data_IF_790955783743
#
_entry.id   IF_790955783743
#
_cell.length_a   1.000
_cell.length_b   1.000
_cell.length_c   1.000
_cell.angle_alpha   90.00
_cell.angle_beta   90.00
_cell.angle_gamma   90.00
#
_symmetry.space_group_name_H-M   'P 1'
#
loop_
_entity.id
_entity.type
_entity.pdbx_description
1 polymer ?
#
# COMPACT_ATOMS: atom_id res chain seq x y z
N UNK A 1 6.19 29.93 -22.88
CA UNK A 1 6.69 29.24 -21.64
C UNK A 1 7.12 28.02 -22.06
N UNK A 2 8.09 27.12 -22.10
CA UNK A 2 8.13 26.29 -22.70
C UNK A 2 8.04 24.96 -20.97
N UNK A 3 7.37 24.35 -21.41
CA UNK A 3 6.91 23.02 -20.72
C UNK A 3 7.57 22.06 -20.83
N UNK A 4 8.32 21.35 -19.58
CA UNK A 4 9.22 20.48 -19.62
C UNK A 4 8.18 19.31 -18.43
N UNK A 5 8.35 18.47 -19.40
CA UNK A 5 7.99 16.81 -19.41
C UNK A 5 8.53 15.87 -19.02
N UNK A 6 8.47 15.10 -17.72
CA UNK A 6 9.03 13.86 -17.44
C UNK A 6 8.64 12.75 -17.73
N UNK A 7 9.08 12.11 -18.33
CA UNK A 7 8.55 10.43 -18.67
C UNK A 7 8.99 9.50 -18.34
N UNK A 8 9.86 9.66 -16.93
CA UNK A 8 10.20 8.42 -16.02
C UNK A 8 9.73 9.08 -14.62
N UNK A 9 9.70 8.05 -13.75
CA UNK A 9 10.19 8.32 -12.39
C UNK A 9 10.91 9.46 -11.76
N UNK A 10 10.28 10.87 -10.98
CA UNK A 10 10.91 11.16 -10.71
C UNK A 10 11.45 11.49 -9.52
N UNK A 11 13.23 11.02 -9.23
CA UNK A 11 13.39 11.19 -7.92
C UNK A 11 13.60 12.34 -7.04
N UNK A 12 12.85 12.55 -6.19
CA UNK A 12 13.19 13.80 -5.18
C UNK A 12 13.76 13.26 -3.84
N UNK A 13 14.40 14.58 -3.78
CA UNK A 13 15.29 14.11 -2.22
C UNK A 13 16.32 15.22 -2.80
N UNK A 14 17.40 14.90 -0.82
CA UNK A 14 18.12 16.06 -0.61
C UNK A 14 19.55 15.37 -1.02
N UNK A 15 19.96 16.57 -1.91
CA UNK A 15 21.50 16.08 -2.52
C UNK A 15 22.28 16.61 -1.25
N UNK A 16 23.23 15.61 -0.65
CA UNK A 16 23.80 15.21 0.58
C UNK A 16 25.50 15.85 0.64
N UNK A 17 25.78 15.22 -0.83
CA UNK A 17 27.30 15.53 -0.83
C UNK A 17 27.84 16.16 -2.43
N UNK A 18 27.91 17.29 -2.34
CA UNK A 18 28.18 17.71 -3.36
C UNK A 18 29.87 18.54 -3.11
N UNK A 19 30.67 18.44 -4.35
CA UNK A 19 31.68 19.36 -3.79
C UNK A 19 32.34 20.09 -5.34
N UNK A 20 32.06 21.85 -5.16
CA UNK A 20 31.64 22.60 -6.00
C UNK A 20 30.75 22.41 -7.25
N UNK A 21 30.85 22.81 -8.41
CA UNK A 21 30.13 22.34 -8.91
C UNK A 21 29.57 21.06 -9.84
N UNK A 22 30.41 19.93 -8.97
CA UNK A 22 30.96 18.39 -9.29
C UNK A 22 29.72 18.18 -8.41
N UNK A 23 28.77 17.06 -8.69
CA UNK A 23 27.99 16.52 -7.72
C UNK A 23 28.78 15.19 -7.40
N UNK A 24 29.30 14.70 -6.42
CA UNK A 24 29.93 13.85 -5.45
C UNK A 24 29.23 12.66 -5.97
N UNK A 25 30.28 11.51 -6.23
CA UNK A 25 30.14 10.21 -6.28
C UNK A 25 29.41 9.53 -5.03
N UNK A 26 29.08 9.61 -4.22
CA UNK A 26 28.03 9.22 -3.14
C UNK A 26 26.87 10.34 -2.75
N UNK A 27 26.09 10.23 -3.81
CA UNK A 27 24.69 11.31 -4.01
C UNK A 27 23.23 10.39 -3.22
N UNK A 28 23.22 10.33 -1.81
CA UNK A 28 21.60 9.56 -1.29
C UNK A 28 20.91 10.65 -1.38
N UNK A 29 19.78 10.45 -1.90
CA UNK A 29 18.56 10.85 -2.04
C UNK A 29 18.31 10.31 0.43
N UNK A 30 18.11 11.52 0.71
CA UNK A 30 17.84 11.32 2.17
C UNK A 30 16.27 11.82 1.99
N UNK A 31 15.94 12.55 1.28
CA UNK A 31 14.03 12.65 1.33
C UNK A 31 13.64 11.28 0.32
N UNK A 32 12.42 10.83 1.14
CA UNK A 32 11.29 9.94 1.07
C UNK A 32 10.04 10.68 0.52
N UNK A 33 9.63 10.05 -0.82
CA UNK A 33 8.11 10.47 -1.09
C UNK A 33 7.47 9.70 -1.09
N UNK A 34 6.20 9.80 0.02
CA UNK A 34 5.12 9.04 0.18
C UNK A 34 4.47 9.24 -0.99
N UNK A 35 3.81 8.35 -1.65
CA UNK A 35 2.84 7.70 -2.45
C UNK A 35 1.67 7.00 -1.94
N UNK A 36 0.75 7.56 -2.81
CA UNK A 36 -0.54 7.04 -2.40
C UNK A 36 -1.63 6.66 -3.39
N UNK A 37 -2.12 5.74 -3.55
CA UNK A 37 -3.35 5.02 -4.17
C UNK A 37 -4.56 4.23 -3.28
N UNK A 38 -5.78 4.85 -4.37
CA UNK A 38 -6.97 4.71 -3.34
C UNK A 38 -7.58 4.03 -4.66
N UNK A 39 -8.51 2.94 -3.83
CA UNK A 39 -9.52 2.29 -5.12
C UNK A 39 -11.00 1.68 -4.42
N UNK A 40 -12.21 1.78 -4.74
CA UNK A 40 -13.13 1.61 -4.09
C UNK A 40 -13.46 -0.27 -3.88
N UNK A 41 -13.54 -0.48 -2.92
CA UNK A 41 -13.74 -1.66 -2.35
C UNK A 41 -15.27 -1.77 -1.49
N UNK A 42 -15.40 -3.33 -2.48
CA UNK A 42 -17.16 -3.86 -1.94
C UNK A 42 -16.96 -5.40 -1.27
N UNK A 43 -17.90 -5.73 -1.02
CA UNK A 43 -18.32 -6.81 -0.31
C UNK A 43 -19.12 -7.84 -1.10
N UNK A 44 -19.55 -7.80 -2.54
CA UNK A 44 -20.19 -8.35 -3.48
C UNK A 44 -19.13 -9.42 -3.77
N UNK A 45 -18.04 -9.96 -3.53
CA UNK A 45 -17.34 -10.93 -3.80
C UNK A 45 -16.60 -11.35 -2.64
N UNK A 46 -16.30 -12.42 -2.34
CA UNK A 46 -15.15 -12.69 -1.41
C UNK A 46 -13.71 -12.07 -1.98
N UNK A 47 -13.45 -12.41 -2.98
CA UNK A 47 -12.40 -11.92 -3.21
C UNK A 47 -12.62 -10.58 -4.78
N UNK A 48 -12.31 -9.75 -3.93
CA UNK A 48 -11.65 -8.32 -4.98
C UNK A 48 -10.36 -8.04 -4.93
N UNK A 49 -10.40 -8.04 -6.70
CA UNK A 49 -8.93 -7.65 -7.20
C UNK A 49 -8.63 -6.09 -7.70
N UNK A 50 -8.08 -5.38 -6.71
CA UNK A 50 -8.02 -3.91 -6.74
C UNK A 50 -7.04 -3.39 -7.91
N UNK A 51 -7.33 -2.51 -8.26
CA UNK A 51 -6.16 -2.05 -9.12
C UNK A 51 -5.15 -0.79 -8.63
N UNK A 52 -4.78 -1.52 -7.27
CA UNK A 52 -3.79 -0.78 -6.30
C UNK A 52 -2.94 -1.78 -6.52
N UNK A 53 -1.46 -1.18 -7.48
CA UNK A 53 -0.11 -1.93 -7.63
C UNK A 53 1.24 -0.83 -6.68
N UNK A 54 1.58 -1.94 -5.98
CA UNK A 54 2.68 -1.40 -5.08
C UNK A 54 4.08 -2.08 -5.55
N UNK A 55 4.57 -1.00 -6.55
CA UNK A 55 6.05 -1.46 -7.08
C UNK A 55 6.91 -2.08 -6.20
N UNK A 56 7.93 -2.83 -7.11
CA UNK A 56 8.88 -3.89 -6.54
C UNK A 56 10.15 -3.10 -5.66
N UNK A 57 10.06 -3.64 -4.52
CA UNK A 57 11.38 -3.16 -3.51
C UNK A 57 10.55 -1.89 -2.75
N UNK A 58 8.96 -1.44 -2.65
CA UNK A 58 8.63 -0.66 -1.93
C UNK A 58 8.68 -1.09 -0.48
N UNK A 59 8.74 -0.19 0.49
CA UNK A 59 7.56 -0.15 1.59
C UNK A 59 6.46 0.61 2.01
N UNK A 60 5.37 -0.46 2.40
CA UNK A 60 4.71 0.66 2.48
C UNK A 60 4.52 1.49 4.07
N UNK A 61 4.01 2.06 3.98
CA UNK A 61 3.59 3.06 5.46
C UNK A 61 2.32 2.67 6.57
N UNK A 62 1.50 3.15 5.51
CA UNK A 62 0.33 2.90 6.13
C UNK A 62 -0.85 2.70 5.11
N UNK A 63 -2.00 1.81 5.68
CA UNK A 63 -2.95 1.41 4.67
C UNK A 63 -4.43 1.68 5.60
N UNK A 64 -5.25 2.28 4.91
CA UNK A 64 -6.44 2.85 5.52
C UNK A 64 -7.61 2.53 4.76
N UNK A 65 -8.73 2.02 5.18
CA UNK A 65 -9.83 1.42 4.75
C UNK A 65 -11.21 2.69 5.75
N UNK A 66 -11.44 3.14 4.52
CA UNK A 66 -12.57 4.39 4.60
C UNK A 66 -13.77 3.60 4.57
N UNK A 67 -14.79 3.35 5.19
CA UNK A 67 -16.37 2.18 5.49
C UNK A 67 -17.21 3.30 4.91
N UNK A 68 -17.78 3.00 3.78
CA UNK A 68 -19.49 3.78 3.49
C UNK A 68 -20.26 2.71 4.35
N UNK A 69 -20.48 1.70 3.40
CA UNK A 69 -21.18 1.10 4.76
C UNK A 69 -21.19 0.01 4.97
N UNK A 70 -20.91 -0.64 5.85
CA UNK A 70 -20.77 -1.43 7.01
C UNK A 70 -20.85 -3.08 6.47
N UNK A 71 -19.84 -3.41 6.35
CA UNK A 71 -19.38 -5.04 6.52
C UNK A 71 -20.73 -5.55 6.82
N UNK A 72 -21.53 -6.46 6.68
CA UNK A 72 -22.63 -7.41 6.78
C UNK A 72 -22.31 -8.59 6.97
N UNK A 73 -23.12 -9.54 7.37
CA UNK A 73 -22.93 -10.92 7.85
C UNK A 73 -22.75 -11.73 8.83
N UNK A 74 -22.05 -12.66 9.02
CA UNK A 74 -21.57 -13.74 9.83
C UNK A 74 -20.20 -13.31 10.84
N UNK A 75 -19.76 -12.50 9.81
CA UNK A 75 -18.39 -11.71 9.88
C UNK A 75 -18.09 -10.81 9.44
N UNK A 76 -18.70 -9.36 9.96
CA UNK A 76 -18.27 -8.24 9.27
C UNK A 76 -16.72 -7.65 8.97
N UNK A 77 -15.85 -8.72 8.43
CA UNK A 77 -14.26 -8.69 8.75
C UNK A 77 -13.27 -9.08 7.29
N UNK A 78 -12.79 -8.42 6.81
CA UNK A 78 -12.10 -8.89 5.56
C UNK A 78 -10.35 -8.52 5.67
N UNK A 79 -10.04 -9.12 4.84
CA UNK A 79 -8.22 -9.33 5.08
C UNK A 79 -7.74 -8.71 3.60
N UNK A 80 -6.05 -7.93 4.03
CA UNK A 80 -5.78 -7.45 2.98
C UNK A 80 -4.41 -8.42 2.28
N UNK A 81 -4.68 -8.62 1.00
CA UNK A 81 -3.46 -9.51 0.43
C UNK A 81 -2.93 -8.75 -0.89
N UNK A 82 -2.34 -9.75 -1.64
CA UNK A 82 -1.77 -9.55 -2.60
C UNK A 82 -2.39 -10.66 -3.92
N UNK A 83 -2.13 -10.47 -4.42
CA UNK A 83 -2.50 -11.85 -5.91
C UNK A 83 -1.60 -12.74 -5.65
N UNK A 84 -2.33 -13.99 -5.42
CA UNK A 84 -1.70 -15.34 -5.18
C UNK A 84 -1.34 -15.57 -3.93
N UNK A 85 -1.89 -14.68 -2.83
CA UNK A 85 -1.63 -14.50 -1.01
C UNK A 85 -2.51 -13.98 -0.47
N UNK A 86 -4.05 -14.08 -0.25
CA UNK A 86 -4.60 -13.57 0.29
C UNK A 86 -4.98 -12.85 1.89
N UNK A 87 -4.12 -13.21 2.56
CA UNK A 87 -3.21 -12.49 3.87
C UNK A 87 -1.73 -12.67 3.46
N UNK A 88 -1.27 -11.83 2.58
CA UNK A 88 -0.32 -11.19 2.53
C UNK A 88 0.24 -9.72 3.50
N UNK A 89 -0.69 -8.96 3.58
CA UNK A 89 -0.16 -7.71 4.52
C UNK A 89 -0.76 -7.21 5.44
N UNK A 90 -2.31 -8.14 5.83
CA UNK A 90 -2.74 -8.67 7.20
C UNK A 90 -3.19 -9.85 7.45
N UNK A 91 -3.05 -10.54 8.69
CA UNK A 91 -4.37 -11.88 8.53
C UNK A 91 -5.32 -12.25 7.98
N UNK A 92 -6.10 -13.17 7.64
CA UNK A 92 -7.45 -13.20 7.49
C UNK A 92 -8.58 -12.49 8.32
N UNK A 93 -9.47 -12.06 7.92
CA UNK A 93 -9.94 -11.18 8.46
C UNK A 93 -9.80 -10.42 9.59
N UNK A 94 -8.51 -10.40 9.39
CA UNK A 94 -7.93 -9.14 10.65
C UNK A 94 -8.61 -7.27 10.39
N UNK A 95 -9.00 -7.05 9.67
CA UNK A 95 -9.65 -6.04 9.56
C UNK A 95 -11.46 -6.12 9.35
N UNK A 96 -11.74 -5.15 10.78
CA UNK A 96 -13.08 -5.20 11.30
C UNK A 96 -13.77 -3.74 10.40
N UNK A 97 -15.08 -4.57 9.05
CA UNK A 97 -15.33 -3.44 8.50
C UNK A 97 -16.61 -3.07 9.08
N UNK A 98 -17.12 -3.28 10.26
CA UNK A 98 -18.54 -3.53 10.58
C UNK A 98 -18.45 -2.32 11.66
N UNK A 99 -17.69 -1.30 10.90
CA UNK A 99 -17.92 0.23 11.55
C UNK A 99 -17.77 1.42 10.82
N UNK A 100 -18.57 2.31 10.15
CA UNK A 100 -18.63 3.55 10.03
C UNK A 100 -17.24 4.15 9.97
N UNK A 101 -16.61 5.14 8.98
CA UNK A 101 -15.95 5.59 8.95
C UNK A 101 -14.32 5.40 8.94
N UNK A 102 -12.99 5.45 9.18
CA UNK A 102 -11.83 5.32 8.83
C UNK A 102 -10.98 4.36 9.94
N UNK A 103 -10.53 3.06 8.90
CA UNK A 103 -10.25 2.17 9.90
C UNK A 103 -8.48 2.07 9.75
N UNK A 104 -7.57 2.55 10.79
CA UNK A 104 -5.85 2.01 10.23
C UNK A 104 -5.75 0.49 10.45
N UNK A 105 -5.31 0.34 9.37
CA UNK A 105 -4.95 -1.31 9.33
C UNK A 105 -3.33 -1.13 9.39
N UNK A 106 -2.85 -2.00 10.54
CA UNK A 106 -2.01 -2.71 11.12
C UNK A 106 -1.00 -4.01 10.50
N UNK A 107 -0.05 -3.58 10.72
CA UNK A 107 1.13 -4.83 10.13
C UNK A 107 1.24 -6.08 11.44
N UNK A 108 0.11 -6.23 12.06
CA UNK A 108 -0.19 -7.56 12.59
C UNK A 108 -0.12 -8.70 12.09
N UNK A 109 -0.27 -9.86 13.13
CA UNK A 109 -0.59 -11.13 13.64
C UNK A 109 0.69 -12.25 13.14
N UNK A 110 2.09 -11.79 12.17
CA UNK A 110 2.89 -12.81 11.87
C UNK A 110 4.24 -11.54 11.47
N UNK A 111 5.89 -12.54 11.71
CA UNK A 111 6.64 -11.92 11.30
C UNK A 111 5.98 -11.52 10.02
N UNK A 112 5.72 -12.44 9.29
CA UNK A 112 5.94 -12.49 7.56
C UNK A 112 5.19 -11.29 7.24
N UNK A 113 3.75 -10.99 8.19
CA UNK A 113 3.04 -9.89 7.51
C UNK A 113 4.41 -8.72 7.73
N UNK A 114 5.10 -8.58 8.95
CA UNK A 114 4.95 -7.44 8.99
C UNK A 114 6.27 -7.09 8.08
N UNK A 115 7.57 -8.04 8.16
CA UNK A 115 7.97 -7.64 7.06
C UNK A 115 7.85 -7.55 5.51
N UNK A 116 6.76 -8.33 5.58
CA UNK A 116 6.32 -7.81 3.87
C UNK A 116 5.65 -5.97 4.08
N UNK A 117 5.50 -5.35 4.76
CA UNK A 117 4.97 -4.22 5.15
C UNK A 117 6.60 -3.50 4.93
N UNK A 118 7.78 -4.08 5.46
CA UNK A 118 9.09 -3.08 5.06
C UNK A 118 9.82 -3.28 4.04
N UNK A 119 9.58 -4.73 3.36
CA UNK A 119 9.90 -4.69 1.83
C UNK A 119 9.04 -5.77 1.06
N UNK A 120 7.82 -5.17 0.30
CA UNK A 120 7.38 -6.15 -0.60
C UNK A 120 7.78 -7.23 -1.43
N UNK A 121 9.09 -6.90 -1.48
CA UNK A 121 10.02 -7.86 -2.90
C UNK A 121 10.26 -7.50 -3.95
N UNK A 122 11.15 -8.26 -4.95
CA UNK A 122 11.63 -8.09 -5.98
C UNK A 122 10.46 -7.84 -7.24
N UNK A 123 9.18 -7.89 -6.86
CA UNK A 123 7.99 -7.95 -7.97
C UNK A 123 6.93 -7.01 -7.55
N UNK A 124 6.20 -5.80 -8.55
CA UNK A 124 4.83 -5.55 -7.94
C UNK A 124 4.06 -6.52 -7.43
N UNK A 125 3.60 -5.87 -6.47
CA UNK A 125 2.39 -6.51 -6.04
C UNK A 125 1.04 -5.41 -6.31
N UNK A 126 0.23 -6.19 -6.80
CA UNK A 126 -1.15 -6.03 -6.98
C UNK A 126 -2.03 -6.56 -5.71
N UNK A 127 -2.72 -5.39 -5.31
CA UNK A 127 -3.85 -6.03 -3.67
C UNK A 127 -4.82 -6.75 -3.94
N UNK A 128 -5.44 -7.16 -3.20
CA UNK A 128 -6.66 -7.87 -3.31
C UNK A 128 -6.74 -7.36 -1.58
N UNK A 129 -8.44 -7.84 -1.98
CA UNK A 129 -9.15 -7.42 -0.34
C UNK A 129 -10.15 -9.07 -0.38
N UNK A 130 -9.87 -10.04 0.45
CA UNK A 130 -10.31 -11.10 0.92
C UNK A 130 -11.34 -10.83 1.47
N UNK A 131 -12.63 -10.79 1.34
CA UNK A 131 -14.06 -10.66 2.54
C UNK A 131 -14.26 -12.32 3.33
N UNK A 132 -14.58 -12.04 4.49
CA UNK A 132 -14.84 -13.20 4.92
C UNK A 132 -16.18 -14.13 4.53
N UNK A 133 -17.42 -12.86 4.21
CA UNK A 133 -18.49 -13.93 3.52
C UNK A 133 -19.14 -12.41 2.42
N UNK A 134 -19.96 -12.69 1.24
CA UNK A 134 -20.24 -11.77 0.84
C UNK A 134 -21.22 -11.06 1.52
N UNK A 135 -21.75 -10.13 0.82
CA UNK A 135 -22.67 -8.50 1.94
C UNK A 135 -23.04 -7.28 1.04
N UNK A 136 -23.20 -6.52 1.53
CA UNK A 136 -23.68 -5.35 1.33
C UNK A 136 -22.62 -4.16 1.23
N UNK A 137 -21.77 -4.14 2.19
CA UNK A 137 -20.66 -3.66 2.58
C UNK A 137 -19.95 -2.72 1.30
N UNK A 138 -19.34 -1.64 2.00
CA UNK A 138 -18.42 -0.76 0.67
C UNK A 138 -18.11 0.28 1.56
N UNK A 139 -16.32 0.53 0.45
CA UNK A 139 -15.80 1.86 1.05
C UNK A 139 -14.22 2.07 0.30
N UNK A 140 -13.33 2.91 0.70
CA UNK A 140 -12.08 2.94 0.20
C UNK A 140 -10.98 2.11 0.76
N UNK A 141 -10.26 1.66 -0.13
CA UNK A 141 -8.94 1.22 0.42
C UNK A 141 -7.87 2.38 -0.05
N UNK A 142 -6.94 2.72 0.48
CA UNK A 142 -5.75 3.43 0.90
C UNK A 142 -4.71 3.04 1.00
N UNK A 143 -3.78 2.88 0.24
CA UNK A 143 -2.61 2.11 0.59
C UNK A 143 -1.39 3.15 0.31
N UNK A 144 -0.67 4.06 1.39
CA UNK A 144 0.79 4.62 1.44
C UNK A 144 1.56 4.07 1.05
N UNK A 145 2.87 4.23 0.22
CA UNK A 145 4.25 3.45 0.18
C UNK A 145 5.43 4.97 0.17
N UNK A 146 6.14 4.13 -0.04
CA UNK A 146 7.85 4.55 -0.26
C UNK A 146 8.40 3.58 -1.00
N UNK A 147 9.01 4.01 -2.52
CA UNK A 147 9.22 2.82 -3.56
C UNK A 147 10.77 2.98 -2.73
N UNK A 148 11.63 2.50 -2.27
CA UNK A 148 12.97 2.22 -2.40
C UNK A 148 14.04 2.31 -3.28
N UNK A 149 14.59 3.44 -2.89
CA UNK A 149 15.24 4.42 -3.87
C UNK A 149 16.73 3.43 -4.24
N UNK A 150 16.85 2.68 -3.77
CA UNK A 150 18.72 1.87 -3.38
C UNK A 150 19.12 2.64 -2.57
N UNK A 151 18.44 2.61 -1.29
CA UNK A 151 19.28 3.50 -0.28
C UNK A 151 20.34 2.22 0.50
N UNK A 152 21.31 1.89 -0.27
CA UNK A 152 21.75 1.05 0.42
C UNK A 152 23.46 1.49 -0.45
#
# INVERSE_FOLDING_TARGET
MATTTFSGPIKAGTIRHTTGTTVGTNIKNVGQVVMSQTVAVDQTAVTDTTNIIIPANSQIVAMDLYVNTVWDGVASTLGIGKVGTAAAFTAAGAVAGGTLGIIKITATASAAVVNRWTDIGTSDNRIIVTNTNTGAGSGYLTVQYVQNNNLI
#
